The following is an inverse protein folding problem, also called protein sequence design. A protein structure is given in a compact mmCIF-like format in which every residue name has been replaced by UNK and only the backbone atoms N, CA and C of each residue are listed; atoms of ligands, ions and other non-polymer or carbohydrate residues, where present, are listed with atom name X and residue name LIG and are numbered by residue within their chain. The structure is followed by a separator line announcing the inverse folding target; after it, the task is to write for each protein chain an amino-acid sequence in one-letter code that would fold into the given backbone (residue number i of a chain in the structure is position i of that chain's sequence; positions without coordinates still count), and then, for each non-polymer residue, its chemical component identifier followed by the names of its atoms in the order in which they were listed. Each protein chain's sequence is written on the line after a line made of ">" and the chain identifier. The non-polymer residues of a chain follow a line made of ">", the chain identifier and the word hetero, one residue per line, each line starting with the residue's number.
data_IF_607010920160
#
_entry.id   IF_607010920160
#
_cell.length_a   1.000
_cell.length_b   1.000
_cell.length_c   1.000
_cell.angle_alpha   90.00
_cell.angle_beta   90.00
_cell.angle_gamma   90.00
#
_symmetry.space_group_name_H-M   'P 1'
#
loop_
_entity.id
_entity.type
_entity.pdbx_description
1 polymer ?
#
# COMPACT_ATOMS: atom_id res chain seq x y z
N UNK A 1 -5.58 21.21 20.93
CA UNK A 1 -4.18 21.06 21.37
C UNK A 1 -3.52 20.03 20.19
N UNK A 2 -3.04 20.34 19.37
CA UNK A 2 -2.98 19.64 17.70
C UNK A 2 -1.69 18.86 18.18
N UNK A 3 -1.84 17.84 17.70
CA UNK A 3 -0.95 16.66 17.24
C UNK A 3 0.01 17.09 16.22
N UNK A 4 1.32 16.96 15.80
CA UNK A 4 2.44 17.22 15.10
C UNK A 4 2.28 16.27 13.71
N UNK A 5 1.48 16.59 13.23
CA UNK A 5 1.80 16.09 11.63
C UNK A 5 2.90 16.20 11.52
N UNK A 6 3.37 14.92 11.19
CA UNK A 6 4.77 14.21 11.05
C UNK A 6 5.12 14.80 9.46
N UNK A 7 6.03 15.13 9.23
CA UNK A 7 6.53 15.89 7.62
C UNK A 7 7.21 14.09 6.79
N UNK A 8 5.95 14.94 5.57
CA UNK A 8 6.28 13.83 4.42
C UNK A 8 8.19 13.87 3.94
N UNK A 9 8.61 12.73 3.75
CA UNK A 9 9.45 12.77 2.55
C UNK A 9 9.33 11.78 1.19
N UNK A 10 9.34 13.26 0.36
CA UNK A 10 9.42 12.23 -0.96
C UNK A 10 10.59 11.17 -1.47
N UNK A 11 10.69 9.95 -1.81
CA UNK A 11 11.78 9.14 -2.03
C UNK A 11 11.59 8.76 -3.37
N UNK A 12 12.53 9.42 -3.95
CA UNK A 12 12.35 9.24 -5.94
C UNK A 12 13.33 7.45 -6.13
N UNK A 13 12.36 6.93 -6.77
CA UNK A 13 13.52 5.62 -7.41
C UNK A 13 14.61 5.84 -8.47
N UNK A 14 14.81 7.16 -9.14
CA UNK A 14 16.22 7.48 -9.94
C UNK A 14 15.87 8.89 -10.20
N UNK A 15 17.10 9.53 -10.13
CA UNK A 15 17.47 11.03 -10.46
C UNK A 15 17.27 11.80 -11.14
N UNK A 16 17.34 12.92 -11.72
CA UNK A 16 18.07 14.06 -10.61
C UNK A 16 16.91 14.99 -10.13
N UNK A 17 17.49 15.58 -8.56
CA UNK A 17 17.05 17.08 -7.95
C UNK A 17 17.68 18.32 -8.78
N UNK A 18 17.63 19.25 -7.87
CA UNK A 18 16.99 19.73 -6.61
C UNK A 18 16.15 20.91 -7.07
N UNK A 19 15.47 21.41 -5.65
CA UNK A 19 14.77 22.42 -5.63
C UNK A 19 13.68 22.85 -5.35
N UNK A 20 13.08 23.52 -4.00
CA UNK A 20 12.05 23.79 -3.20
C UNK A 20 10.62 23.80 -4.26
N UNK A 21 9.69 23.52 -2.84
CA UNK A 21 8.43 23.66 -3.95
C UNK A 21 7.39 22.34 -4.54
N UNK A 22 7.32 21.02 -3.70
CA UNK A 22 6.38 20.24 -3.88
C UNK A 22 5.59 20.09 -2.67
N UNK A 23 4.77 21.12 -1.66
CA UNK A 23 4.07 21.06 -1.24
C UNK A 23 2.36 20.44 -1.96
N UNK A 24 2.82 18.70 -2.01
CA UNK A 24 1.58 18.37 -1.35
C UNK A 24 0.96 18.37 0.21
N UNK A 25 -0.16 18.55 0.32
CA UNK A 25 -0.52 18.37 1.87
C UNK A 25 -0.25 17.89 2.40
N UNK A 26 0.43 17.27 3.96
CA UNK A 26 0.85 16.23 4.14
C UNK A 26 -0.59 15.22 4.10
N UNK A 27 -0.02 14.14 3.60
CA UNK A 27 -0.93 12.81 3.21
C UNK A 27 -0.96 12.54 5.18
N UNK A 28 -2.78 13.02 5.06
CA UNK A 28 -2.92 12.55 6.16
C UNK A 28 -3.34 11.12 6.28
N UNK A 29 -2.87 10.05 6.91
CA UNK A 29 -3.26 8.46 6.44
C UNK A 29 -4.44 8.63 7.58
N UNK A 30 -4.88 9.69 9.04
CA UNK A 30 -6.02 9.85 9.77
C UNK A 30 -7.24 10.64 8.67
N UNK A 31 -6.92 11.24 7.56
CA UNK A 31 -7.84 11.08 6.15
C UNK A 31 -8.84 10.29 5.38
N UNK A 32 -7.22 9.19 5.53
CA UNK A 32 -7.60 7.69 4.56
C UNK A 32 -8.28 7.10 5.76
N UNK A 33 -7.97 7.09 6.77
CA UNK A 33 -8.75 5.98 7.76
C UNK A 33 -9.95 6.84 8.60
N UNK A 34 -10.01 7.85 8.52
CA UNK A 34 -11.51 8.37 8.75
C UNK A 34 -12.61 7.73 7.87
N UNK A 35 -12.08 7.31 6.77
CA UNK A 35 -13.00 6.62 6.05
C UNK A 35 -12.78 5.50 6.46
N UNK A 36 -11.80 4.88 6.56
CA UNK A 36 -11.94 3.60 7.71
C UNK A 36 -12.22 3.10 8.93
N UNK A 37 -13.71 4.05 9.19
CA UNK A 37 -14.34 4.44 10.63
C UNK A 37 -14.50 3.01 11.41
N UNK A 38 -14.68 3.10 12.40
CA UNK A 38 -14.98 2.36 13.33
C UNK A 38 -15.53 0.77 13.35
N UNK A 39 -16.86 1.03 12.12
CA UNK A 39 -16.67 -0.14 11.43
C UNK A 39 -16.17 -1.41 9.92
N UNK A 40 -14.92 -0.87 10.17
CA UNK A 40 -13.69 -1.18 9.24
C UNK A 40 -13.30 -1.90 9.74
N UNK A 41 -13.12 -3.23 9.12
CA UNK A 41 -12.58 -4.23 9.61
C UNK A 41 -11.57 -4.81 8.33
N UNK A 42 -10.08 -5.72 8.75
CA UNK A 42 -9.16 -6.22 8.03
C UNK A 42 -9.53 -7.77 7.03
N UNK A 43 -9.39 -7.63 5.93
CA UNK A 43 -9.54 -8.87 5.34
C UNK A 43 -8.05 -9.83 4.64
N UNK A 44 -7.57 -10.80 5.48
CA UNK A 44 -6.23 -11.29 4.34
C UNK A 44 -6.44 -11.77 3.25
N UNK A 45 -5.77 -11.56 2.44
CA UNK A 45 -5.90 -12.18 1.04
C UNK A 45 -4.92 -13.48 1.00
N UNK A 46 -5.63 -14.50 0.84
CA UNK A 46 -5.00 -15.61 0.65
C UNK A 46 -4.20 -16.35 -1.12
N UNK A 47 -5.00 -14.77 -1.79
CA UNK A 47 -4.32 -15.84 -3.06
C UNK A 47 -3.87 -14.54 -4.00
N UNK A 48 -3.63 -14.73 -5.40
CA UNK A 48 -3.18 -13.86 -6.23
C UNK A 48 -3.70 -12.67 -7.26
N UNK A 49 -5.41 -13.56 -7.15
CA UNK A 49 -6.13 -13.37 -8.08
C UNK A 49 -6.89 -11.92 -8.30
N UNK A 50 -5.80 -10.86 -7.87
CA UNK A 50 -6.46 -9.23 -8.00
C UNK A 50 -4.51 -8.53 -7.83
N UNK A 51 -3.77 -9.60 -8.63
CA UNK A 51 -2.43 -9.08 -9.14
C UNK A 51 -2.14 -7.94 -9.73
N UNK A 52 -3.17 -7.76 -10.82
CA UNK A 52 -3.82 -6.52 -11.63
C UNK A 52 -4.21 -5.08 -10.93
N UNK A 53 -4.13 -5.53 -9.72
CA UNK A 53 -4.66 -4.22 -8.87
C UNK A 53 -3.92 -4.25 -7.38
N UNK A 54 -2.50 -4.83 -7.60
CA UNK A 54 -1.31 -4.32 -7.14
C UNK A 54 -2.12 -5.03 -5.59
N UNK A 55 -3.06 -6.44 -5.49
CA UNK A 55 -3.37 -6.72 -4.26
C UNK A 55 -2.74 -8.50 -4.69
N UNK A 56 -1.52 -8.67 -3.86
CA UNK A 56 -1.01 -10.05 -3.88
C UNK A 56 -1.46 -11.06 -2.14
N UNK A 57 -0.95 -12.15 -2.56
CA UNK A 57 -1.53 -13.20 -1.58
C UNK A 57 -0.49 -12.31 -0.03
N UNK A 58 -1.07 -12.60 0.83
CA UNK A 58 -0.33 -12.16 2.43
C UNK A 58 -1.33 -10.69 2.54
N UNK A 59 -1.55 -9.86 1.36
CA UNK A 59 -1.72 -8.68 1.37
C UNK A 59 -2.94 -8.50 2.55
N UNK A 60 -3.25 -7.42 3.64
CA UNK A 60 -4.48 -7.49 5.03
C UNK A 60 -5.48 -6.03 3.96
N UNK A 61 -5.90 -6.06 3.52
CA UNK A 61 -7.45 -5.69 2.70
C UNK A 61 -8.04 -4.69 3.62
N UNK A 62 -7.99 -3.08 4.15
CA UNK A 62 -8.61 -2.34 4.64
C UNK A 62 -10.08 -2.36 4.45
N UNK A 63 -11.58 -2.65 4.66
CA UNK A 63 -12.54 -2.99 3.61
C UNK A 63 -13.51 -2.32 4.94
N UNK A 64 -14.42 -1.34 4.30
CA UNK A 64 -14.97 -1.01 5.06
C UNK A 64 -16.93 -0.98 4.38
N UNK A 65 -18.13 -1.59 5.13
CA UNK A 65 -19.42 -1.64 4.97
C UNK A 65 -19.68 -0.14 4.34
N UNK A 66 -18.79 1.18 5.58
CA UNK A 66 -20.39 2.25 4.97
C UNK A 66 -20.31 3.08 3.80
N UNK A 67 -19.38 2.47 2.83
CA UNK A 67 -19.26 2.85 1.04
C UNK A 67 -20.39 1.56 0.81
N UNK A 68 -21.33 2.50 -0.11
CA UNK A 68 -22.21 1.98 -1.03
C UNK A 68 -21.29 0.71 -2.49
N UNK A 69 -21.41 -0.06 -2.77
CA UNK A 69 -20.26 -0.84 -3.59
C UNK A 69 -21.25 -0.47 -5.15
N UNK A 70 -20.08 0.04 -6.01
CA UNK A 70 -19.97 1.17 -7.15
C UNK A 70 -19.73 -0.23 -8.31
N UNK A 71 -20.35 -0.49 -9.73
CA UNK A 71 -19.31 -0.63 -10.60
C UNK A 71 -18.07 -0.44 -10.88
N UNK A 72 -17.01 -1.88 -10.79
CA UNK A 72 -15.34 -1.62 -10.82
C UNK A 72 -15.10 -1.58 -9.34
N UNK A 73 -15.61 -1.29 -8.09
CA UNK A 73 -15.23 -1.27 -6.96
C UNK A 73 -14.53 -3.15 -6.62
N UNK A 74 -13.31 -2.92 -5.66
CA UNK A 74 -13.05 -4.30 -5.26
C UNK A 74 -13.76 -4.28 -3.72
N UNK A 75 -14.36 -5.43 -3.50
CA UNK A 75 -15.52 -5.79 -2.64
C UNK A 75 -14.79 -7.38 -1.89
N UNK A 76 -15.03 -7.16 -0.62
CA UNK A 76 -15.28 -8.50 0.12
C UNK A 76 -17.00 -8.80 0.25
N UNK A 77 -16.97 -9.98 -0.70
CA UNK A 77 -18.24 -10.41 -0.41
C UNK A 77 -18.46 -12.15 0.22
N UNK A 78 -19.59 -12.30 1.32
CA UNK A 78 -20.29 -13.49 1.32
C UNK A 78 -21.07 -14.08 -0.20
N UNK A 79 -20.87 -15.20 -0.14
CA UNK A 79 -21.58 -16.09 -1.25
C UNK A 79 -22.01 -17.30 -0.34
N UNK A 80 -23.06 -17.67 -0.25
CA UNK A 80 -23.03 -19.09 0.19
C UNK A 80 -22.09 -19.26 1.35
N UNK A 81 -21.38 -20.12 1.33
CA UNK A 81 -20.58 -20.74 2.95
C UNK A 81 -19.07 -19.89 2.89
N UNK A 82 -18.85 -19.14 1.40
CA UNK A 82 -17.59 -18.95 1.36
C UNK A 82 -17.49 -16.86 1.19
N UNK A 83 -16.43 -16.61 2.04
CA UNK A 83 -15.68 -14.97 1.98
C UNK A 83 -14.55 -14.78 0.68
N UNK A 84 -15.09 -13.97 0.12
CA UNK A 84 -14.22 -13.65 -0.83
C UNK A 84 -13.62 -12.19 -1.63
N UNK A 85 -12.61 -11.87 -1.74
CA UNK A 85 -12.63 -10.71 -2.06
C UNK A 85 -12.70 -10.66 -3.57
N UNK A 86 -13.09 -9.76 -4.60
CA UNK A 86 -13.26 -10.11 -5.90
C UNK A 86 -13.37 -8.36 -6.75
N UNK A 87 -12.81 -8.47 -7.78
CA UNK A 87 -13.92 -6.91 -8.60
C UNK A 87 -15.32 -6.88 -8.80
N UNK A 88 -16.25 -6.08 -8.61
CA UNK A 88 -17.64 -5.81 -8.39
C UNK A 88 -17.79 -5.66 -10.13
N UNK A 89 -18.59 -6.24 -10.46
CA UNK A 89 -18.91 -6.22 -12.51
C UNK A 89 -20.39 -6.07 -12.68
N UNK A 90 -21.16 -5.24 -11.86
CA UNK A 90 -22.59 -4.77 -12.26
C UNK A 90 -23.01 -4.57 -13.87
N UNK A 91 -24.24 -5.18 -14.55
CA UNK A 91 -24.19 -5.16 -15.93
C UNK A 91 -25.59 -5.33 -15.90
N UNK A 92 -26.76 -4.30 -15.69
CA UNK A 92 -28.06 -4.38 -15.48
C UNK A 92 -28.61 -4.70 -14.37
N UNK A 93 -28.98 -6.32 -14.43
CA UNK A 93 -29.38 -7.14 -13.45
C UNK A 93 -28.60 -8.44 -13.14
N UNK A 94 -27.44 -8.01 -13.45
CA UNK A 94 -26.44 -9.03 -13.28
C UNK A 94 -25.19 -8.75 -12.70
N UNK A 95 -24.78 -9.54 -12.02
CA UNK A 95 -23.59 -9.10 -10.91
C UNK A 95 -22.81 -10.43 -10.91
N UNK A 96 -21.07 -9.87 -11.16
CA UNK A 96 -20.27 -10.98 -11.68
C UNK A 96 -19.38 -10.31 -10.44
N UNK A 97 -18.64 -11.32 -9.99
CA UNK A 97 -16.97 -10.90 -9.32
C UNK A 97 -16.04 -11.79 -10.17
N UNK A 98 -14.98 -10.72 -10.37
CA UNK A 98 -14.27 -11.31 -11.60
C UNK A 98 -12.62 -10.91 -10.78
N UNK A 99 -11.79 -11.80 -11.12
CA UNK A 99 -10.46 -11.89 -10.36
C UNK A 99 -9.46 -11.27 -11.41
N UNK A 100 -8.69 -10.99 -11.13
CA UNK A 100 -7.43 -10.00 -11.86
C UNK A 100 -6.17 -10.12 -11.66
N UNK A 101 -5.74 -11.62 -12.63
CA UNK A 101 -4.25 -11.85 -12.21
C UNK A 101 -3.88 -12.08 -13.41
N UNK A 102 -2.85 -11.44 -14.69
CA UNK A 102 -2.40 -11.39 -15.55
C UNK A 102 -1.57 -12.94 -15.67
N UNK A 103 -1.10 -13.51 -14.65
CA UNK A 103 -0.27 -14.65 -14.50
C UNK A 103 -1.11 -15.52 -14.66
N UNK A 104 -2.09 -15.80 -14.17
CA UNK A 104 -3.46 -16.85 -13.88
C UNK A 104 -4.39 -16.32 -14.77
N UNK A 105 -4.95 -16.35 -16.15
CA UNK A 105 -6.04 -15.61 -16.94
C UNK A 105 -6.98 -16.58 -16.64
N UNK A 106 -7.13 -17.91 -15.84
CA UNK A 106 -8.40 -18.83 -15.96
C UNK A 106 -8.87 -19.02 -14.92
N UNK A 107 -8.79 -17.90 -13.90
CA UNK A 107 -9.44 -17.44 -12.73
C UNK A 107 -10.82 -17.64 -12.65
N UNK A 108 -11.77 -18.24 -12.60
CA UNK A 108 -13.23 -18.45 -12.86
C UNK A 108 -13.52 -17.34 -12.11
N UNK A 109 -14.44 -16.41 -12.84
CA UNK A 109 -15.49 -15.21 -12.87
C UNK A 109 -16.95 -16.16 -12.21
N UNK A 110 -17.49 -15.64 -11.11
CA UNK A 110 -18.05 -16.02 -10.22
C UNK A 110 -19.62 -15.46 -11.14
N UNK A 111 -20.70 -15.64 -11.37
CA UNK A 111 -21.75 -14.96 -11.55
C UNK A 111 -22.56 -15.45 -10.25
N UNK A 112 -22.94 -14.38 -9.93
CA UNK A 112 -24.28 -14.02 -9.15
C UNK A 112 -25.58 -14.85 -9.36
N UNK A 113 -25.65 -15.55 -9.07
CA UNK A 113 -27.49 -16.13 -9.04
C UNK A 113 -28.39 -15.27 -8.05
N UNK A 114 -29.63 -15.32 -8.59
CA UNK A 114 -30.58 -15.02 -7.43
C UNK A 114 -30.66 -16.22 -6.80
N UNK A 115 -30.57 -16.73 -6.80
CA UNK A 115 -30.22 -18.49 -5.53
C UNK A 115 -29.27 -17.96 -4.78
N UNK A 116 -28.34 -17.55 -4.88
CA UNK A 116 -27.39 -17.89 -4.25
C UNK A 116 -27.67 -16.62 -2.94
N UNK A 117 -27.26 -17.04 -1.65
CA UNK A 117 -26.98 -16.30 -0.56
C UNK A 117 -25.48 -15.24 -0.40
N UNK A 118 -25.89 -13.99 -1.46
CA UNK A 118 -24.41 -13.20 -1.91
C UNK A 118 -24.92 -11.63 -0.71
N UNK A 119 -24.10 -11.61 -0.09
CA UNK A 119 -23.91 -10.28 0.63
C UNK A 119 -22.34 -9.33 0.41
N UNK A 120 -22.41 -8.45 -0.04
CA UNK A 120 -21.19 -7.55 0.00
C UNK A 120 -21.10 -7.14 1.87
N UNK A 121 -19.73 -7.43 2.19
CA UNK A 121 -19.65 -7.41 3.05
C UNK A 121 -18.72 -5.96 3.68
N UNK A 122 -18.19 -5.35 2.61
CA UNK A 122 -17.70 -4.00 2.45
C UNK A 122 -16.72 -3.71 0.91
N UNK A 123 -16.48 -2.56 1.18
CA UNK A 123 -15.59 -2.21 -0.29
C UNK A 123 -14.11 -2.34 0.47
N UNK A 124 -13.21 -2.64 -0.59
CA UNK A 124 -11.69 -2.25 -0.24
C UNK A 124 -11.15 -1.00 -0.49
N UNK A 125 -10.65 -0.47 0.63
CA UNK A 125 -10.47 0.97 0.77
C UNK A 125 -8.88 0.57 -0.14
N UNK A 126 -7.94 -0.05 0.88
CA UNK A 126 -6.30 -0.15 0.42
C UNK A 126 -6.07 -1.77 0.29
N UNK A 127 -4.77 -2.20 0.17
CA UNK A 127 -3.79 -2.68 0.45
C UNK A 127 -3.26 -2.54 1.76
N UNK A 128 -2.56 -3.01 2.25
CA UNK A 128 -1.37 -3.15 3.41
C UNK A 128 -0.30 -4.61 3.08
N UNK A 129 0.35 -4.54 2.46
CA UNK A 129 1.33 -5.39 1.82
C UNK A 129 2.83 -5.42 3.03
N UNK A 130 2.97 -6.43 3.97
CA UNK A 130 3.94 -6.46 4.97
C UNK A 130 5.15 -6.97 3.85
N UNK A 131 6.11 -5.91 4.62
CA UNK A 131 7.49 -5.99 3.81
C UNK A 131 8.67 -6.65 4.36
N UNK A 132 8.40 -6.75 5.34
CA UNK A 132 9.49 -7.48 6.32
C UNK A 132 9.04 -8.63 7.20
N UNK A 133 9.35 -9.68 7.81
CA UNK A 133 8.90 -11.33 8.40
C UNK A 133 8.32 -10.69 10.16
N UNK A 134 8.82 -9.41 10.50
CA UNK A 134 8.39 -8.75 11.55
C UNK A 134 7.08 -8.08 11.26
N UNK A 135 6.85 -7.44 10.21
CA UNK A 135 5.60 -6.81 10.05
C UNK A 135 4.68 -7.76 9.90
N UNK A 136 5.19 -8.92 8.82
CA UNK A 136 4.31 -9.78 8.25
C UNK A 136 3.56 -10.75 9.94
N UNK A 137 4.84 -10.72 10.88
CA UNK A 137 4.08 -11.24 12.32
C UNK A 137 3.10 -10.62 13.18
N UNK A 138 3.14 -9.15 12.94
CA UNK A 138 2.44 -8.30 13.75
C UNK A 138 1.12 -8.40 13.34
N UNK A 139 1.01 -8.30 11.75
CA UNK A 139 -0.24 -7.98 11.76
C UNK A 139 -1.58 -9.12 11.57
N UNK A 140 -0.97 -10.31 12.49
CA UNK A 140 -2.39 -11.00 13.54
C UNK A 140 -3.02 -11.98 12.16
N UNK A 141 -3.80 -12.95 13.06
CA UNK A 141 -4.37 -13.75 12.65
C UNK A 141 -5.94 -13.61 12.23
N UNK A 142 -5.83 -12.02 11.40
CA UNK A 142 -7.66 -11.71 11.22
C UNK A 142 -8.82 -10.92 12.16
N UNK A 143 -8.27 -10.53 13.57
CA UNK A 143 -8.69 -9.60 14.38
C UNK A 143 -9.45 -8.91 14.14
N UNK A 144 -10.21 -8.22 14.68
CA UNK A 144 -10.44 -6.98 14.35
C UNK A 144 -9.64 -5.86 15.01
N UNK A 145 -9.15 -5.10 14.26
CA UNK A 145 -7.83 -4.27 15.08
C UNK A 145 -8.14 -2.80 14.39
N UNK A 146 -7.93 -1.63 15.04
CA UNK A 146 -7.68 -0.50 14.38
C UNK A 146 -6.34 -0.39 13.90
N UNK A 147 -6.94 0.23 12.42
CA UNK A 147 -5.72 0.43 11.66
C UNK A 147 -3.99 1.46 11.72
N UNK A 148 -4.33 2.49 12.40
CA UNK A 148 -3.42 2.96 12.92
C UNK A 148 -2.57 2.28 14.10
N UNK A 149 -3.47 1.60 14.56
CA UNK A 149 -2.40 0.56 16.11
C UNK A 149 -2.13 -0.37 14.72
N UNK A 150 -2.55 -1.32 13.63
CA UNK A 150 -1.77 -2.06 12.81
C UNK A 150 -0.44 -1.44 12.25
N UNK A 151 -0.92 -0.17 11.61
CA UNK A 151 0.07 0.13 11.17
C UNK A 151 1.41 0.84 12.38
N UNK A 152 0.89 1.04 13.41
CA UNK A 152 1.98 1.62 14.52
C UNK A 152 2.35 2.77 14.77
N UNK A 153 1.01 3.77 13.85
CA UNK A 153 0.93 5.06 13.47
C UNK A 153 1.29 6.21 14.74
N UNK A 154 0.62 5.48 15.87
CA UNK A 154 0.76 6.27 17.17
C UNK A 154 1.98 6.30 17.68
N UNK A 155 3.08 5.68 17.28
CA UNK A 155 4.78 5.88 17.57
C UNK A 155 5.05 6.60 17.04
N UNK A 156 6.24 7.62 17.66
CA UNK A 156 6.79 8.89 16.98
C UNK A 156 8.03 8.56 16.08
N UNK A 157 8.41 7.32 16.37
CA UNK A 157 9.39 6.98 15.21
C UNK A 157 8.67 5.82 13.85
N UNK A 158 7.56 6.15 13.42
CA UNK A 158 7.14 5.67 12.76
C UNK A 158 6.39 6.66 11.62
N UNK A 159 6.90 6.49 10.40
CA UNK A 159 6.66 7.52 9.25
C UNK A 159 6.35 7.30 8.18
N UNK A 160 5.59 8.07 7.36
CA UNK A 160 4.48 7.60 6.10
C UNK A 160 5.75 8.40 5.06
N UNK A 161 5.69 7.83 3.66
CA UNK A 161 6.36 8.26 2.58
C UNK A 161 5.81 7.70 1.62
N UNK A 162 5.89 8.49 0.80
CA UNK A 162 5.23 8.68 -0.84
C UNK A 162 6.02 7.66 -1.61
N UNK A 163 5.88 7.02 -2.49
CA UNK A 163 6.39 6.48 -3.38
C UNK A 163 6.52 7.01 -4.52
N UNK A 164 7.87 7.02 -5.30
CA UNK A 164 7.95 7.97 -6.77
C UNK A 164 8.61 6.74 -7.47
N UNK A 165 7.95 5.51 -8.49
CA UNK A 165 8.57 5.18 -9.63
C UNK A 165 8.37 3.65 -9.21
N UNK A 166 8.71 2.88 -9.94
CA UNK A 166 8.33 1.60 -10.08
C UNK A 166 9.57 0.42 -9.74
N UNK A 167 10.85 0.68 -9.42
CA UNK A 167 11.84 0.36 -9.22
C UNK A 167 11.89 -0.94 -8.00
N UNK A 168 10.94 -0.97 -7.07
CA UNK A 168 10.28 -2.11 -6.12
C UNK A 168 9.20 -3.10 -6.64
N UNK A 169 8.38 -2.25 -7.40
CA UNK A 169 7.04 -2.95 -8.22
C UNK A 169 7.04 -4.56 -7.87
N UNK A 170 7.97 -5.36 -7.90
CA UNK A 170 7.90 -6.93 -7.58
C UNK A 170 8.40 -7.25 -5.89
N UNK A 171 8.42 -6.56 -5.17
CA UNK A 171 8.54 -6.35 -4.03
C UNK A 171 7.28 -5.89 -3.38
N UNK A 172 6.06 -5.77 -3.76
CA UNK A 172 4.93 -4.99 -3.80
C UNK A 172 4.64 -3.65 -3.82
N UNK A 173 5.69 -3.08 -3.94
CA UNK A 173 5.31 -1.61 -3.73
C UNK A 173 5.88 -1.15 -5.16
N UNK A 174 4.06 -0.30 -5.09
CA UNK A 174 3.59 0.35 -6.15
C UNK A 174 4.13 1.98 -6.65
N UNK A 175 4.31 2.61 -7.20
CA UNK A 175 3.74 4.02 -8.07
C UNK A 175 2.65 4.53 -6.93
N UNK A 176 3.39 5.61 -6.51
CA UNK A 176 1.95 6.17 -5.55
C UNK A 176 1.62 5.48 -4.02
N UNK A 177 2.16 4.50 -4.05
CA UNK A 177 2.30 3.72 -2.46
C UNK A 177 2.65 4.48 -1.26
N UNK A 178 1.90 4.38 0.00
CA UNK A 178 2.20 4.66 1.00
C UNK A 178 3.31 3.79 1.57
N UNK A 179 4.37 4.06 1.92
CA UNK A 179 5.36 3.23 2.49
C UNK A 179 5.48 3.50 4.06
N UNK A 180 4.78 3.15 5.02
CA UNK A 180 5.11 3.06 6.45
C UNK A 180 6.72 2.33 6.73
N UNK A 181 7.25 3.46 7.61
CA UNK A 181 8.42 3.62 7.73
C UNK A 181 8.93 3.67 9.34
N UNK A 182 9.98 2.55 9.92
CA UNK A 182 10.38 2.60 11.16
C UNK A 182 11.65 2.82 10.97
N UNK A 183 12.35 4.57 11.99
CA UNK A 183 13.12 4.59 12.09
C UNK A 183 13.81 4.64 13.71
N UNK A 184 13.65 4.00 14.17
CA UNK A 184 13.67 3.06 15.76
C UNK A 184 14.48 1.79 15.23
N UNK A 185 13.35 1.20 14.40
CA UNK A 185 14.06 -0.12 13.58
C UNK A 185 15.92 0.31 13.45
N UNK A 186 16.94 -1.22 13.63
CA UNK A 186 18.08 -1.03 13.11
C UNK A 186 17.91 -2.04 11.53
N UNK A 187 18.61 -1.44 10.36
CA UNK A 187 18.26 -2.57 9.52
C UNK A 187 18.85 -3.47 9.31
N UNK A 188 18.47 -4.73 8.65
CA UNK A 188 18.84 -5.98 9.15
C UNK A 188 19.05 -6.50 7.25
N UNK A 189 20.38 -7.40 6.95
CA UNK A 189 20.47 -7.87 5.64
C UNK A 189 19.14 -8.23 4.94
N UNK A 190 18.96 -7.64 4.07
CA UNK A 190 17.64 -7.93 2.98
C UNK A 190 16.53 -7.19 3.23
N UNK A 191 16.47 -6.11 4.30
CA UNK A 191 15.31 -5.55 4.89
C UNK A 191 15.29 -4.22 3.59
N UNK A 192 14.22 -3.77 3.02
CA UNK A 192 13.53 -3.01 2.45
C UNK A 192 13.83 -1.44 3.39
N UNK A 193 15.02 -0.31 2.99
CA UNK A 193 14.94 0.83 3.60
C UNK A 193 14.96 1.94 2.88
N UNK A 194 14.57 3.07 3.59
CA UNK A 194 14.96 4.35 2.81
C UNK A 194 16.52 4.43 2.95
N UNK A 195 17.14 4.48 2.07
CA UNK A 195 18.42 4.85 1.63
C UNK A 195 18.49 6.73 1.42
N UNK A 196 19.72 7.36 1.94
CA UNK A 196 19.85 8.49 1.85
C UNK A 196 21.14 8.36 0.78
N UNK A 197 21.31 9.06 -0.18
CA UNK A 197 22.85 8.92 -0.39
C UNK A 197 22.70 9.66 -0.96
N UNK A 198 24.19 10.59 -0.94
CA UNK A 198 24.71 12.49 -1.46
C UNK A 198 23.05 12.89 -1.57
N UNK A 199 22.63 12.80 -0.23
CA UNK A 199 21.29 14.30 -0.31
C UNK A 199 19.93 13.57 -0.86
N UNK A 200 20.00 12.59 -1.46
CA UNK A 200 18.87 12.02 -2.42
C UNK A 200 18.73 10.91 -1.72
N UNK A 201 17.30 10.56 -1.23
CA UNK A 201 16.34 9.28 -1.13
C UNK A 201 15.97 8.10 -1.81
N UNK A 202 16.45 7.08 -1.51
CA UNK A 202 15.87 5.57 -2.25
C UNK A 202 14.94 4.73 -1.61
N UNK A 203 14.25 4.35 -2.35
CA UNK A 203 14.16 2.71 -1.61
C UNK A 203 14.59 1.74 -2.83
N UNK A 204 15.35 1.28 -1.21
CA UNK A 204 15.98 -0.07 -1.92
C UNK A 204 15.98 -0.79 -1.06
N UNK A 205 15.96 -2.66 -1.53
CA UNK A 205 16.76 -3.78 -0.49
C UNK A 205 18.31 -3.29 0.02
N UNK A 206 18.55 -3.55 0.77
CA UNK A 206 19.91 -3.25 1.84
C UNK A 206 20.57 -4.99 1.70
N UNK A 207 21.70 -4.94 1.04
CA UNK A 207 22.50 -6.58 0.90
C UNK A 207 24.23 -5.86 1.78
N UNK A 208 24.35 -6.97 2.65
CA UNK A 208 25.55 -7.01 2.83
C UNK A 208 26.46 -7.98 2.01
N UNK A 209 27.63 -7.97 1.65
CA UNK A 209 28.28 -9.23 1.24
C UNK A 209 29.85 -8.70 0.94
N UNK A 210 30.54 -9.80 1.27
CA UNK A 210 31.86 -9.59 1.54
C UNK A 210 32.36 -8.25 2.55
N UNK A 211 31.61 -7.61 3.61
CA UNK A 211 31.99 -6.40 3.95
C UNK A 211 32.15 -5.09 3.27
N UNK A 212 31.13 -4.89 1.61
CA UNK A 212 30.48 -4.21 0.98
C UNK A 212 29.02 -3.84 1.00
N UNK A 213 28.39 -3.23 1.09
CA UNK A 213 27.19 -2.37 1.18
C UNK A 213 26.69 -2.54 -0.45
N UNK A 214 25.24 -3.24 -0.45
CA UNK A 214 24.65 -2.74 -1.85
C UNK A 214 23.49 -2.59 -1.98
N UNK A 215 22.88 -1.73 -2.34
CA UNK A 215 21.23 -1.08 -2.32
C UNK A 215 20.77 -1.79 -3.78
N UNK A 216 20.06 -2.24 -3.82
CA UNK A 216 18.96 -3.39 -4.66
C UNK A 216 18.11 -3.06 -5.36
N UNK A 217 17.39 -3.09 -6.14
CA UNK A 217 16.04 -2.57 -6.84
C UNK A 217 15.61 -4.18 -6.68
N UNK A 218 14.10 -4.32 -6.17
CA UNK A 218 13.12 -5.86 -6.69
C UNK A 218 13.40 -6.07 -8.26
N UNK A 219 12.85 -4.79 -8.96
CA UNK A 219 13.11 -4.92 -10.73
C UNK A 219 14.56 -5.39 -11.50
N UNK A 220 14.29 -6.73 -11.78
CA UNK A 220 15.52 -7.04 -12.28
C UNK A 220 16.19 -6.12 -13.67
N UNK A 221 15.61 -5.28 -13.97
CA UNK A 221 16.07 -3.77 -15.21
C UNK A 221 17.39 -2.86 -14.01
N UNK A 222 17.03 -2.86 -12.65
CA UNK A 222 17.95 -2.26 -11.99
C UNK A 222 19.40 -2.82 -11.79
N UNK A 223 20.38 -1.85 -11.73
CA UNK A 223 21.80 -2.34 -11.73
C UNK A 223 22.06 -2.33 -10.11
N UNK A 224 22.67 -3.09 -9.20
CA UNK A 224 23.11 -2.72 -7.78
C UNK A 224 23.90 -1.64 -7.67
N UNK A 225 23.69 -0.87 -6.87
CA UNK A 225 24.41 0.17 -6.53
C UNK A 225 24.99 0.04 -5.34
N UNK A 226 26.75 0.17 -5.56
CA UNK A 226 27.64 -0.48 -4.22
C UNK A 226 27.50 1.23 -3.68
N UNK A 227 27.74 1.37 -2.37
CA UNK A 227 28.23 2.71 -2.03
C UNK A 227 28.86 2.63 -0.45
N UNK A 228 29.37 3.64 -0.61
CA UNK A 228 30.45 3.96 0.47
C UNK A 228 30.13 3.88 1.81
N UNK A 229 30.76 3.96 3.19
CA UNK A 229 30.09 4.27 3.84
C UNK A 229 29.94 5.97 4.86
N UNK A 230 30.52 6.36 3.74
CA UNK A 230 31.08 8.12 4.13
C UNK A 230 29.98 8.96 3.45
N UNK A 231 29.19 8.26 2.41
CA UNK A 231 27.67 9.28 2.22
C UNK A 231 26.56 8.71 2.26
N UNK A 232 26.56 7.12 2.78
CA UNK A 232 25.41 6.71 2.78
C UNK A 232 24.99 6.83 4.40
N UNK A 233 23.27 6.79 4.26
CA UNK A 233 22.92 6.50 5.70
C UNK A 233 21.65 5.57 5.53
N UNK A 234 20.86 4.78 6.30
CA UNK A 234 19.75 4.74 5.95
C UNK A 234 18.64 5.44 6.86
N UNK A 235 17.76 5.80 6.69
CA UNK A 235 17.17 6.73 7.20
C UNK A 235 16.01 6.28 8.01
N UNK A 236 15.65 5.22 7.75
CA UNK A 236 14.59 4.05 8.32
C UNK A 236 14.28 2.92 7.08
N UNK A 237 13.64 1.91 8.30
CA UNK A 237 13.50 0.27 7.69
C UNK A 237 12.03 0.35 7.56
N UNK A 238 11.65 -0.05 5.87
CA UNK A 238 10.62 -0.19 5.14
C UNK A 238 10.00 -1.09 5.93
N UNK A 239 8.85 -0.73 6.77
CA UNK A 239 8.04 -2.15 7.35
C UNK A 239 6.61 -2.68 6.83
N UNK A 240 6.05 -2.03 5.82
CA UNK A 240 4.76 -2.30 4.79
C UNK A 240 4.55 -1.07 3.43
N UNK A 241 3.86 -1.97 2.88
CA UNK A 241 3.37 -0.75 1.41
C UNK A 241 1.63 -0.65 1.99
N UNK A 242 1.61 0.61 1.62
CA UNK A 242 -0.06 0.68 1.31
C UNK A 242 0.18 1.20 0.36
N UNK A 243 -1.34 0.42 -0.69
CA UNK A 243 -1.76 0.36 -2.00
C UNK A 243 -3.22 0.97 -1.85
N UNK A 244 -3.40 2.45 -2.76
CA UNK A 244 -5.02 2.87 -2.38
C UNK A 244 -5.57 2.06 -3.57
N UNK A 245 -6.89 1.25 -3.04
CA UNK A 245 -7.22 1.00 -4.26
C UNK A 245 -8.63 1.78 -4.87
N UNK A 246 -9.29 2.33 -3.54
CA UNK A 246 -10.67 3.16 -4.03
C UNK A 246 -10.41 4.15 -4.18
N UNK A 247 -11.25 5.02 -5.61
CA UNK A 247 -11.13 6.58 -5.66
C UNK A 247 -11.32 7.42 -4.46
N UNK A 248 -12.17 6.91 -3.69
CA UNK A 248 -12.41 7.85 -2.24
C UNK A 248 -11.02 8.44 -1.48
N UNK A 249 -10.37 7.60 -1.71
CA UNK A 249 -8.94 7.73 -1.26
C UNK A 249 -7.82 8.56 -1.73
N UNK A 250 -8.61 8.79 -3.44
CA UNK A 250 -7.40 9.84 -4.29
C UNK A 250 -7.76 10.97 -3.67
N UNK A 251 -6.98 11.97 -3.64
CA UNK A 251 -6.87 13.62 -3.29
C UNK A 251 -7.77 14.10 -4.73
N UNK A 252 -9.07 14.83 -4.44
CA UNK A 252 -9.83 15.05 -5.69
C UNK A 252 -8.60 16.29 -5.90
N UNK A 253 -8.56 16.53 -7.23
CA UNK A 253 -8.01 17.58 -8.03
C UNK A 253 -8.81 18.98 -7.33
N UNK A 254 -7.59 19.67 -6.94
CA UNK A 254 -8.23 21.10 -6.48
C UNK A 254 -8.67 21.72 -7.77
N UNK A 255 -10.11 22.05 -7.91
CA UNK A 255 -10.92 22.45 -8.62
C UNK A 255 -9.83 24.33 -8.97
N UNK A 256 -9.08 24.42 -10.06
CA UNK A 256 -8.52 25.87 -9.69
C UNK A 256 -9.67 26.47 -10.04
N UNK A 257 -9.74 27.71 -8.69
CA UNK A 257 -10.57 28.95 -8.79
C UNK A 257 -10.53 29.45 -10.15
N UNK A 258 -11.90 29.58 -10.20
CA UNK A 258 -12.41 30.26 -11.91
C UNK A 258 -11.98 31.50 -11.26
N UNK A 259 -11.11 32.47 -11.77
CA UNK A 259 -10.60 33.92 -11.54
C UNK A 259 -11.71 34.55 -12.62
N UNK A 260 -13.00 34.80 -11.54
CA UNK A 260 -13.97 35.56 -12.12
C UNK A 260 -13.16 36.96 -12.25
N UNK A 261 -13.24 37.06 -13.80
CA UNK A 261 -13.24 38.20 -14.36
C UNK A 261 -14.31 39.30 -13.81
#
# INVERSE_FOLDING_TARGET
>A
MDTPSSPMMIVSAGFPSPGDEYKEPPLDLHRLLGFAGEDSFCHLMGTNQLSAAGITQHDLLVVTPTLDARHNDIVVAQINNGVVARRLIRFRDVTFLVPEDPANPNWPRINVMPTDHFRILGVVLCSIHPLNEFARNQLGNGQKQDVNDLLGLNRPEIFCVRVRGSSMQPAGIHDADVLVVDRGREARENDIIIASLDGAFFVKRFVKSLGAIFLLSDNPLSAPIAVSSQRFSIWGVVMQSVHLIHQALHPHPIKQGRTLR
#
